data_IF_911524258916
#
_entry.id   IF_911524258916
#
_cell.length_a   1.000
_cell.length_b   1.000
_cell.length_c   1.000
_cell.angle_alpha   90.00
_cell.angle_beta   90.00
_cell.angle_gamma   90.00
#
_symmetry.space_group_name_H-M   'P 1'
#
loop_
_entity.id
_entity.type
_entity.pdbx_description
1 polymer ?
#
# COMPACT_ATOMS: atom_id res chain seq x y z
N UNK A 1 -39.81 0.71 -20.75
CA UNK A 1 -39.39 -0.16 -20.39
C UNK A 1 -37.90 0.64 -19.68
N UNK A 2 -36.99 0.41 -18.71
CA UNK A 2 -35.41 -0.04 -18.24
C UNK A 2 -34.84 1.03 -19.39
N UNK A 3 -34.51 2.26 -18.18
CA UNK A 3 -33.85 3.02 -17.03
C UNK A 3 -32.78 2.81 -16.75
N UNK A 4 -31.59 3.51 -16.76
CA UNK A 4 -30.59 3.84 -16.30
C UNK A 4 -29.81 3.22 -15.80
N UNK A 5 -28.47 2.77 -16.39
CA UNK A 5 -27.61 2.44 -16.15
C UNK A 5 -26.32 3.81 -16.04
N UNK A 6 -26.25 4.58 -15.07
CA UNK A 6 -25.56 5.34 -14.84
C UNK A 6 -23.87 4.92 -14.64
N UNK A 7 -23.47 5.94 -15.07
CA UNK A 7 -22.31 5.99 -14.92
C UNK A 7 -21.69 5.92 -13.87
N UNK A 8 -20.99 4.62 -13.77
CA UNK A 8 -20.74 4.06 -12.49
C UNK A 8 -19.12 4.92 -12.11
N UNK A 9 -19.27 5.93 -11.90
CA UNK A 9 -18.07 7.19 -11.09
C UNK A 9 -17.78 6.21 -10.36
N UNK A 10 -16.39 5.87 -9.84
CA UNK A 10 -15.66 4.61 -9.69
C UNK A 10 -15.41 6.07 -8.18
N UNK A 11 -16.57 6.47 -7.45
CA UNK A 11 -16.17 7.65 -6.63
C UNK A 11 -15.89 7.06 -5.39
N UNK A 12 -14.96 5.77 -5.11
CA UNK A 12 -14.54 5.34 -3.82
C UNK A 12 -13.33 5.89 -3.38
N UNK A 13 -12.29 6.50 -4.68
CA UNK A 13 -11.05 6.93 -4.12
C UNK A 13 -11.07 8.84 -3.54
N UNK A 14 -11.95 9.50 -3.57
CA UNK A 14 -12.29 10.86 -2.87
C UNK A 14 -12.72 10.56 -1.56
N UNK A 15 -13.21 9.33 -0.99
CA UNK A 15 -13.83 8.84 0.22
C UNK A 15 -12.95 9.12 1.58
N UNK A 16 -13.38 9.63 2.66
CA UNK A 16 -12.18 9.60 3.87
C UNK A 16 -12.35 8.21 4.43
N UNK A 17 -12.90 7.19 4.33
CA UNK A 17 -12.56 5.97 4.23
C UNK A 17 -11.49 5.39 3.58
N UNK A 18 -11.49 5.64 1.98
CA UNK A 18 -10.19 5.59 0.88
C UNK A 18 -9.15 6.10 1.45
N UNK A 19 -9.30 7.74 2.11
CA UNK A 19 -8.16 7.71 2.84
C UNK A 19 -7.37 7.33 3.83
N UNK A 20 -8.13 6.80 4.52
CA UNK A 20 -7.60 6.23 5.84
C UNK A 20 -7.46 4.70 5.67
N UNK A 21 -7.80 4.25 4.69
CA UNK A 21 -7.04 2.84 4.34
C UNK A 21 -5.88 2.91 3.82
N UNK A 22 -5.94 3.75 3.01
CA UNK A 22 -4.94 3.91 1.70
C UNK A 22 -3.47 4.29 3.33
N UNK A 23 -4.04 5.52 3.72
CA UNK A 23 -2.37 6.03 4.95
C UNK A 23 -2.44 4.38 5.71
N UNK A 24 -3.06 3.92 6.41
CA UNK A 24 -2.30 2.59 7.24
C UNK A 24 -2.02 1.44 7.07
N UNK A 25 -2.56 1.33 5.00
CA UNK A 25 -1.81 0.46 4.12
C UNK A 25 -0.10 0.89 3.80
N UNK A 26 -0.41 2.52 3.86
CA UNK A 26 1.31 2.65 3.29
C UNK A 26 2.35 2.44 4.83
N UNK A 27 1.55 3.56 6.14
CA UNK A 27 2.29 2.60 7.28
C UNK A 27 2.42 1.04 7.48
N UNK A 28 1.48 0.47 7.15
CA UNK A 28 1.97 -1.07 6.83
C UNK A 28 3.28 -1.33 6.16
N UNK A 29 3.30 -1.27 4.91
CA UNK A 29 4.34 -0.99 3.61
C UNK A 29 5.52 -0.25 4.40
N UNK A 30 5.74 0.77 4.77
CA UNK A 30 6.87 1.47 5.39
C UNK A 30 7.36 0.26 6.39
N UNK A 31 6.81 0.05 7.61
CA UNK A 31 7.22 -0.68 8.88
C UNK A 31 6.99 -2.27 8.68
N UNK A 32 6.28 -2.79 8.30
CA UNK A 32 6.10 -4.08 8.28
C UNK A 32 7.21 -4.60 6.78
N UNK A 33 6.72 -3.93 5.70
CA UNK A 33 7.87 -4.46 4.53
C UNK A 33 9.42 -4.92 4.92
N UNK A 34 9.91 -3.87 5.55
CA UNK A 34 11.90 -4.49 5.48
C UNK A 34 11.73 -4.98 7.07
N UNK A 35 11.08 -5.07 7.44
CA UNK A 35 11.04 -5.69 8.68
C UNK A 35 10.39 -7.16 9.23
N UNK A 36 9.18 -7.87 8.31
CA UNK A 36 8.27 -8.76 8.75
C UNK A 36 8.52 -9.74 7.57
N UNK A 37 8.37 -8.66 6.46
CA UNK A 37 8.38 -9.73 5.13
C UNK A 37 9.56 -10.21 4.99
N UNK A 38 11.26 -9.75 4.97
CA UNK A 38 12.21 -10.05 4.76
C UNK A 38 11.92 -11.66 6.12
N UNK A 39 11.64 -11.54 6.82
CA UNK A 39 11.75 -12.53 8.09
C UNK A 39 10.97 -13.80 7.36
N UNK A 40 9.24 -13.46 6.71
CA UNK A 40 8.49 -14.36 6.56
C UNK A 40 9.33 -15.39 5.35
N UNK A 41 9.94 -14.53 4.63
CA UNK A 41 10.42 -15.23 3.24
C UNK A 41 11.86 -15.95 3.30
N UNK A 42 12.50 -15.35 4.30
CA UNK A 42 13.75 -16.58 4.64
C UNK A 42 13.64 -17.56 5.47
N UNK A 43 12.59 -17.30 6.94
CA UNK A 43 12.38 -18.52 7.84
C UNK A 43 11.82 -19.35 7.59
N UNK A 44 9.87 -18.99 6.84
CA UNK A 44 9.33 -19.50 6.47
C UNK A 44 9.18 -19.91 5.21
N UNK A 45 9.66 -19.50 4.00
CA UNK A 45 9.79 -19.80 2.96
C UNK A 45 11.10 -20.06 2.62
N UNK A 46 12.11 -20.19 3.26
CA UNK A 46 13.64 -20.60 3.22
C UNK A 46 14.12 -19.44 1.89
N UNK A 47 13.53 -18.70 1.31
CA UNK A 47 14.25 -17.69 -0.13
C UNK A 47 15.81 -17.40 0.54
N UNK A 48 16.24 -17.18 -0.33
CA UNK A 48 17.51 -16.59 -0.41
C UNK A 48 17.75 -15.38 0.75
N UNK A 49 18.16 -14.99 1.70
CA UNK A 49 18.28 -13.92 2.60
C UNK A 49 18.50 -12.59 1.88
N UNK A 50 19.22 -12.78 1.14
CA UNK A 50 19.11 -11.23 -0.05
C UNK A 50 18.50 -11.07 -0.35
N UNK A 51 17.75 -12.16 -1.44
CA UNK A 51 16.92 -11.31 -2.72
C UNK A 51 15.35 -11.35 -1.04
N UNK A 52 15.29 -11.99 0.32
CA UNK A 52 14.29 -11.68 1.31
C UNK A 52 14.53 -10.15 1.49
N UNK A 53 15.33 -9.28 1.79
CA UNK A 53 15.98 -8.40 2.22
C UNK A 53 15.54 -7.48 0.73
N UNK A 54 15.99 -7.61 -0.53
CA UNK A 54 16.11 -6.61 -1.63
C UNK A 54 14.16 -6.41 -1.48
N UNK A 55 13.41 -7.87 -1.35
CA UNK A 55 11.94 -7.34 -1.49
C UNK A 55 11.43 -6.42 -0.56
N UNK A 56 12.03 -7.20 0.66
CA UNK A 56 11.37 -5.91 1.90
C UNK A 56 11.86 -4.59 1.80
N UNK A 57 12.86 -4.37 1.08
CA UNK A 57 13.61 -2.69 0.61
C UNK A 57 12.67 -2.01 -0.42
N UNK A 58 12.43 -3.13 -1.31
CA UNK A 58 11.55 -2.60 -2.49
C UNK A 58 10.37 -2.00 -2.11
N UNK A 59 9.40 -2.76 -1.04
CA UNK A 59 8.06 -2.50 -0.16
C UNK A 59 8.07 -1.26 0.46
N UNK A 60 9.31 -1.36 1.54
CA UNK A 60 9.78 0.09 1.55
C UNK A 60 9.25 1.52 1.00
N UNK A 61 10.49 1.22 0.07
CA UNK A 61 9.94 2.33 -1.30
C UNK A 61 8.96 2.67 -1.98
N UNK A 62 8.12 1.52 -2.15
CA UNK A 62 6.98 1.68 -2.74
C UNK A 62 5.75 2.63 -1.26
N UNK A 63 5.99 1.84 0.06
CA UNK A 63 5.67 2.46 1.10
C UNK A 63 5.90 3.95 1.28
N UNK A 64 7.08 4.33 1.19
CA UNK A 64 7.23 5.80 0.84
C UNK A 64 7.00 7.09 -0.46
N UNK A 65 6.91 6.08 -1.45
CA UNK A 65 6.46 6.67 -3.20
C UNK A 65 5.06 6.92 -2.64
N UNK A 66 4.30 6.01 -1.94
CA UNK A 66 2.86 6.46 -1.66
C UNK A 66 2.30 7.14 -0.39
N UNK A 67 3.33 7.24 0.43
CA UNK A 67 3.62 8.46 1.78
C UNK A 67 3.70 9.92 1.05
N UNK A 68 4.45 10.14 0.11
CA UNK A 68 4.76 11.20 -0.69
C UNK A 68 3.12 11.64 -1.96
N UNK A 69 2.70 10.52 -2.11
CA UNK A 69 1.44 10.28 -2.95
C UNK A 69 0.66 10.72 -1.66
N UNK A 70 0.07 10.53 -1.18
CA UNK A 70 -1.07 10.91 -0.07
C UNK A 70 -0.56 12.43 0.31
N UNK A 71 0.60 12.84 0.64
CA UNK A 71 0.77 14.42 1.25
C UNK A 71 0.43 14.65 -0.25
N UNK A 72 1.03 14.54 -1.51
CA UNK A 72 0.83 15.38 -2.51
C UNK A 72 -0.50 15.85 -2.92
N UNK A 73 -1.19 15.02 -2.62
CA UNK A 73 -3.01 15.01 -2.63
C UNK A 73 -3.48 15.35 -1.80
N UNK A 74 -2.83 16.20 -1.01
CA UNK A 74 -3.85 16.73 0.25
C UNK A 74 -4.85 15.61 1.29
N UNK A 75 -4.27 14.31 0.95
CA UNK A 75 -5.11 13.26 1.56
C UNK A 75 -4.81 13.19 3.13
N UNK A 76 -3.49 13.34 3.55
CA UNK A 76 -3.49 14.06 4.76
C UNK A 76 -3.40 15.63 4.83
N UNK A 77 -4.18 16.35 5.37
CA UNK A 77 -4.39 17.73 5.92
C UNK A 77 -3.98 18.15 7.02
#
# INVERSE_FOLDING_TARGET
MTENSENEKVSGLDSKFMKIVLTVVTVLLIFVGPTYIPYLLSDVLKVDYIASIVVGALLFVVGLVMLVYLIRKKVIE
#
